data_IF_516980576209
#
_entry.id   IF_516980576209
#
_cell.length_a   1.000
_cell.length_b   1.000
_cell.length_c   1.000
_cell.angle_alpha   90.00
_cell.angle_beta   90.00
_cell.angle_gamma   90.00
#
_symmetry.space_group_name_H-M   'P 1'
#
loop_
_entity.id
_entity.type
_entity.pdbx_description
1 polymer ?
#
# COMPACT_ATOMS: atom_id res chain seq x y z
N UNK A 1 -17.73 1.07 28.05
CA UNK A 1 -17.49 -0.66 27.79
C UNK A 1 -16.46 -1.07 26.73
N UNK A 2 -15.67 -1.51 27.30
CA UNK A 2 -14.03 -2.33 26.67
C UNK A 2 -13.35 -1.18 25.50
N UNK A 3 -12.34 -0.71 26.62
CA UNK A 3 -10.90 -0.45 25.94
C UNK A 3 -10.54 -1.11 25.30
N UNK A 4 -10.22 -1.01 23.98
CA UNK A 4 -8.87 -2.17 23.26
C UNK A 4 -7.61 -1.93 23.73
N UNK A 5 -7.35 -2.82 24.53
CA UNK A 5 -5.86 -3.01 25.38
C UNK A 5 -5.08 -3.14 23.46
N UNK A 6 -3.77 -2.74 23.48
CA UNK A 6 -2.78 -2.60 22.70
C UNK A 6 -2.32 -4.13 23.19
N UNK A 7 -2.47 -5.13 22.94
CA UNK A 7 -2.09 -6.17 23.04
C UNK A 7 -0.52 -6.12 23.27
N UNK A 8 0.40 -5.62 23.81
CA UNK A 8 1.74 -6.05 23.75
C UNK A 8 1.79 -7.73 24.31
N UNK A 9 2.78 -8.17 23.28
CA UNK A 9 3.10 -9.41 23.55
C UNK A 9 4.28 -8.94 24.86
N UNK A 10 4.12 -9.52 25.74
CA UNK A 10 5.24 -9.64 27.21
C UNK A 10 6.56 -9.49 26.70
N UNK A 11 7.47 -8.07 26.24
CA UNK A 11 8.87 -8.65 26.57
C UNK A 11 9.18 -7.87 25.20
N UNK A 12 7.79 -7.57 24.46
CA UNK A 12 8.34 -6.55 23.11
C UNK A 12 7.81 -5.12 22.96
N UNK A 13 9.23 -4.13 22.60
CA UNK A 13 8.28 -2.52 22.58
C UNK A 13 7.05 -2.45 22.36
N UNK A 14 6.29 -1.35 22.78
CA UNK A 14 5.36 -1.15 22.32
C UNK A 14 5.04 -0.21 20.52
N UNK A 15 4.60 -0.47 19.83
CA UNK A 15 4.36 -0.25 18.37
C UNK A 15 2.88 1.03 18.33
N UNK A 16 2.80 1.72 17.09
CA UNK A 16 1.84 2.75 16.89
C UNK A 16 1.25 1.65 15.69
N UNK A 17 2.04 1.35 14.80
CA UNK A 17 1.56 0.21 13.09
C UNK A 17 2.37 -1.16 13.62
N UNK A 18 1.78 -1.63 13.43
CA UNK A 18 2.39 -3.05 13.04
C UNK A 18 2.73 -3.41 11.03
N UNK A 19 2.61 -2.28 10.88
CA UNK A 19 2.63 -2.66 9.11
C UNK A 19 3.48 -1.34 8.95
N UNK A 20 4.48 -1.64 7.51
CA UNK A 20 5.71 -0.68 7.37
C UNK A 20 4.73 0.34 6.60
N UNK A 21 5.28 1.71 6.58
CA UNK A 21 4.35 2.41 5.34
C UNK A 21 4.67 2.58 3.94
N UNK A 22 6.48 2.08 3.66
CA UNK A 22 6.73 1.92 2.97
C UNK A 22 7.08 0.35 2.02
N UNK A 23 6.85 -0.55 1.35
CA UNK A 23 7.66 -1.81 1.00
C UNK A 23 7.52 -2.36 -0.44
N UNK A 24 7.86 -2.85 -1.11
CA UNK A 24 7.85 -3.54 -2.61
C UNK A 24 6.82 -3.81 -3.03
N UNK A 25 5.80 -4.23 -1.93
CA UNK A 25 4.35 -4.81 -2.16
C UNK A 25 3.96 -3.54 -2.40
N UNK A 26 3.72 -2.19 -1.65
CA UNK A 26 2.90 -1.01 -1.93
C UNK A 26 3.43 -0.15 -3.13
N UNK A 27 4.87 -0.35 -3.34
CA UNK A 27 5.18 0.19 -4.52
C UNK A 27 4.53 0.33 -5.65
N UNK A 28 4.13 -1.87 -5.97
CA UNK A 28 3.96 -2.18 -7.03
C UNK A 28 2.47 -2.21 -6.86
N UNK A 29 1.80 -2.20 -5.44
CA UNK A 29 -0.03 -1.86 -5.41
C UNK A 29 0.05 -0.58 -6.59
N UNK A 30 0.49 0.11 -6.40
CA UNK A 30 0.37 2.11 -7.69
C UNK A 30 0.88 1.88 -8.75
N UNK A 31 1.86 1.05 -8.73
CA UNK A 31 2.30 0.63 -10.21
C UNK A 31 1.68 -0.40 -11.14
N UNK A 32 0.33 -1.12 -10.44
CA UNK A 32 -0.09 -2.35 -11.11
C UNK A 32 -0.45 -2.28 -12.50
N UNK A 33 -0.74 -1.30 -13.59
CA UNK A 33 -0.23 -0.92 -14.95
C UNK A 33 0.23 -0.60 -15.17
N UNK A 34 1.53 -0.36 -14.67
CA UNK A 34 3.42 -0.03 -15.06
C UNK A 34 3.51 -1.12 -15.53
N UNK A 35 3.43 -1.92 -14.49
CA UNK A 35 4.90 -2.84 -14.57
C UNK A 35 4.27 -4.54 -13.82
N UNK A 36 3.07 -4.65 -14.63
CA UNK A 36 1.57 -5.95 -14.38
C UNK A 36 2.50 -7.12 -14.09
N UNK A 37 3.76 -7.59 -14.80
CA UNK A 37 4.71 -8.38 -14.78
C UNK A 37 5.80 -8.66 -13.34
N UNK A 38 5.72 -7.89 -12.48
CA UNK A 38 6.82 -7.86 -11.38
C UNK A 38 5.46 -7.60 -9.77
N UNK A 39 4.16 -7.39 -10.47
CA UNK A 39 3.23 -7.39 -9.22
C UNK A 39 2.88 -8.88 -9.56
N UNK A 40 2.70 -9.32 -10.57
CA UNK A 40 2.34 -10.90 -10.82
C UNK A 40 3.43 -11.78 -10.44
N UNK A 41 4.56 -12.18 -10.54
CA UNK A 41 5.76 -12.29 -9.76
C UNK A 41 6.11 -12.01 -8.30
N UNK A 42 5.75 -10.84 -8.03
CA UNK A 42 5.26 -10.88 -6.46
C UNK A 42 4.07 -11.87 -5.64
N UNK A 43 3.16 -12.03 -6.47
CA UNK A 43 1.93 -12.44 -6.24
C UNK A 43 2.13 -13.97 -6.79
N UNK A 44 2.98 -15.06 -6.42
CA UNK A 44 3.35 -15.94 -6.83
C UNK A 44 2.97 -16.63 -8.50
N UNK A 45 2.50 -15.54 -9.53
CA UNK A 45 2.33 -15.94 -10.90
C UNK A 45 1.06 -15.94 -11.18
N UNK A 46 0.04 -14.71 -10.33
CA UNK A 46 -1.48 -14.31 -10.68
C UNK A 46 -1.33 -13.36 -10.09
N UNK A 47 -2.73 -12.75 -10.73
CA UNK A 47 -2.90 -11.06 -10.04
C UNK A 47 -3.91 -11.47 -8.23
N UNK A 48 -3.92 -10.76 -7.61
CA UNK A 48 -4.38 -10.73 -6.28
C UNK A 48 -5.73 -10.96 -6.58
N UNK A 49 -6.55 -10.96 -5.41
CA UNK A 49 -8.41 -10.47 -5.25
C UNK A 49 -8.43 -9.17 -5.98
N UNK A 50 -8.90 -8.73 -6.81
CA UNK A 50 -9.76 -7.92 -7.68
C UNK A 50 -9.95 -6.45 -6.38
N UNK A 51 -10.59 -6.51 -5.26
CA UNK A 51 -10.75 -5.81 -4.01
C UNK A 51 -9.63 -5.15 -3.30
N UNK A 52 -8.09 -6.08 -3.65
CA UNK A 52 -6.85 -5.85 -3.08
C UNK A 52 -6.23 -5.50 -4.10
N UNK A 53 -6.37 -5.07 -5.35
CA UNK A 53 -5.37 -4.46 -6.13
C UNK A 53 -5.86 -2.94 -6.03
N UNK A 54 -4.69 -1.96 -6.67
CA UNK A 54 -4.94 -0.76 -7.00
C UNK A 54 -6.07 -0.56 -8.37
N UNK A 55 -7.15 -0.20 -7.53
CA UNK A 55 -8.91 0.30 -8.09
C UNK A 55 -8.75 1.78 -8.22
N UNK A 56 -9.02 2.81 -7.91
CA UNK A 56 -8.60 4.15 -7.69
C UNK A 56 -7.92 4.67 -6.87
N UNK A 57 -7.69 6.30 -6.64
CA UNK A 57 -6.62 6.73 -5.80
C UNK A 57 -7.83 7.31 -4.74
N UNK A 58 -8.91 7.35 -4.64
CA UNK A 58 -10.24 7.70 -3.94
C UNK A 58 -10.70 6.16 -2.80
N UNK A 59 -10.93 5.22 -3.71
CA UNK A 59 -10.54 4.03 -3.22
C UNK A 59 -9.89 3.14 -1.97
N UNK A 60 -8.32 4.05 -2.32
CA UNK A 60 -7.43 3.46 -1.82
C UNK A 60 -6.59 4.68 -0.68
N UNK A 61 -7.59 5.94 -0.22
CA UNK A 61 -7.75 7.23 0.24
C UNK A 61 -7.90 6.14 2.13
N UNK A 62 -8.94 5.12 2.47
CA UNK A 62 -9.08 4.91 3.57
C UNK A 62 -8.33 5.01 4.64
N UNK A 63 -7.02 5.19 4.37
CA UNK A 63 -6.22 5.04 5.45
C UNK A 63 -6.23 5.82 6.94
N UNK A 64 -7.31 7.02 6.91
CA UNK A 64 -7.61 7.97 7.91
C UNK A 64 -8.60 7.12 8.46
N UNK A 65 -8.89 6.08 7.93
CA UNK A 65 -10.02 4.70 8.69
C UNK A 65 -9.17 4.43 9.94
N UNK A 66 -8.43 4.52 10.21
CA UNK A 66 -7.74 3.76 11.63
C UNK A 66 -7.24 2.16 11.40
N UNK A 67 -7.24 2.05 9.82
CA UNK A 67 -7.10 0.36 9.80
C UNK A 67 -5.13 0.01 9.82
N UNK A 68 -5.10 -1.07 9.62
CA UNK A 68 -3.84 -1.55 9.40
C UNK A 68 -2.98 -0.96 7.93
N UNK A 69 -3.69 -0.34 7.17
CA UNK A 69 -3.15 0.29 5.81
C UNK A 69 -2.30 1.55 6.30
N UNK A 70 -1.03 1.72 5.98
CA UNK A 70 -0.43 2.86 6.33
C UNK A 70 0.04 3.22 4.96
N UNK A 71 0.11 2.94 4.26
CA UNK A 71 0.83 3.13 2.60
C UNK A 71 0.98 4.72 2.65
N UNK A 72 2.20 4.97 2.13
CA UNK A 72 2.15 6.33 1.75
C UNK A 72 2.17 6.11 -0.52
N UNK A 73 2.16 7.75 -0.82
CA UNK A 73 2.30 7.55 -1.93
C UNK A 73 4.01 7.39 -1.99
N UNK A 74 3.80 7.28 -3.68
CA UNK A 74 5.23 6.93 -4.58
C UNK A 74 5.71 7.85 -4.99
N UNK A 75 6.82 8.64 -5.37
CA UNK A 75 7.53 9.71 -6.13
C UNK A 75 7.15 9.52 -7.73
N UNK A 76 6.36 8.87 -8.45
CA UNK A 76 5.54 8.77 -9.76
C UNK A 76 4.36 9.34 -9.73
N UNK A 77 3.62 9.66 -8.19
CA UNK A 77 2.40 11.10 -8.27
C UNK A 77 3.01 12.35 -8.36
N UNK A 78 3.93 12.46 -8.17
CA UNK A 78 4.78 13.97 -8.22
C UNK A 78 5.38 14.25 -9.55
N UNK A 79 5.82 13.20 -10.33
CA UNK A 79 6.59 13.40 -11.40
C UNK A 79 5.99 13.60 -12.45
N UNK A 80 6.09 15.19 -12.48
CA UNK A 80 5.23 15.68 -13.71
C UNK A 80 6.49 16.28 -15.13
N UNK A 81 7.18 15.75 -15.00
CA UNK A 81 7.73 16.00 -16.51
C UNK A 81 7.66 14.88 -17.01
N UNK A 82 7.33 13.84 -16.76
CA UNK A 82 6.86 12.68 -17.29
C UNK A 82 5.45 12.36 -17.96
N UNK A 83 4.45 13.65 -17.84
CA UNK A 83 3.28 14.08 -18.14
C UNK A 83 3.18 15.00 -19.22
N UNK A 84 4.61 15.46 -19.50
CA UNK A 84 4.83 16.46 -20.53
C UNK A 84 5.89 15.62 -21.93
N UNK A 85 6.02 14.59 -21.80
CA UNK A 85 7.04 13.92 -22.94
C UNK A 85 5.94 13.14 -23.65
N UNK A 86 6.09 14.06 -25.09
CA UNK A 86 6.15 13.77 -26.57
C UNK A 86 4.92 12.93 -26.73
N UNK A 87 4.04 13.63 -27.53
CA UNK A 87 3.09 12.62 -29.16
C UNK A 87 2.16 13.89 -28.88
#
# INVERSE_FOLDING_TARGET
>A
MRSMALGGIEGQPRFLYGTHNSTAGYALYWLVRVMPEHVICLQSGRFDEPDRIFRSVEASWGVLGGGADVKELIQEFYDTERKTGGG
#
